data_IF_924992272922
#
_entry.id   IF_924992272922
#
_cell.length_a   1.000
_cell.length_b   1.000
_cell.length_c   1.000
_cell.angle_alpha   90.00
_cell.angle_beta   90.00
_cell.angle_gamma   90.00
#
_symmetry.space_group_name_H-M   'P 1'
#
loop_
_entity.id
_entity.type
_entity.pdbx_description
1 polymer ?
#
# COMPACT_ATOMS: atom_id res chain seq x y z
N UNK A 1 4.24 -3.20 -12.57
CA UNK A 1 3.67 -2.15 -12.71
C UNK A 1 3.95 -1.37 -11.21
N UNK A 2 4.27 -0.09 -10.94
CA UNK A 2 4.48 0.66 -9.65
C UNK A 2 3.62 1.91 -9.87
N UNK A 3 3.31 2.57 -8.71
CA UNK A 3 2.90 3.76 -8.46
C UNK A 3 3.17 4.16 -6.81
N UNK A 4 3.57 5.57 -6.46
CA UNK A 4 4.05 5.59 -5.21
C UNK A 4 3.09 6.35 -4.79
N UNK A 5 2.36 6.71 -3.59
CA UNK A 5 1.35 8.03 -3.26
C UNK A 5 1.90 7.93 -2.20
N UNK A 6 1.74 9.36 -1.64
CA UNK A 6 1.88 10.01 -0.58
C UNK A 6 0.76 10.12 0.44
N UNK A 7 1.05 10.03 2.09
CA UNK A 7 -0.02 10.02 3.07
C UNK A 7 0.27 9.93 4.31
N UNK A 8 0.02 11.14 4.29
CA UNK A 8 0.64 11.53 5.88
C UNK A 8 1.81 11.94 6.40
N UNK A 9 2.76 12.11 5.39
CA UNK A 9 4.29 12.33 5.35
C UNK A 9 4.79 10.61 5.16
N UNK A 10 4.16 9.59 4.80
CA UNK A 10 4.55 7.97 4.45
C UNK A 10 4.53 7.82 2.91
N UNK A 11 5.01 7.02 2.63
CA UNK A 11 5.05 6.58 0.87
C UNK A 11 4.57 5.73 0.82
N UNK A 12 2.97 5.04 0.06
CA UNK A 12 2.69 4.22 -0.14
C UNK A 12 2.85 3.66 -1.55
N UNK A 13 4.41 2.47 -1.65
CA UNK A 13 4.85 2.15 -2.32
C UNK A 13 3.72 0.84 -3.16
N UNK A 14 3.22 0.64 -4.18
CA UNK A 14 2.11 -0.04 -4.61
C UNK A 14 3.06 -0.90 -5.77
N UNK A 15 2.83 -2.33 -5.70
CA UNK A 15 3.46 -2.91 -7.00
C UNK A 15 2.47 -4.02 -7.53
N UNK A 16 1.87 -4.01 -8.74
CA UNK A 16 1.13 -4.90 -9.77
C UNK A 16 1.96 -6.03 -10.40
N UNK A 17 1.98 -7.22 -10.01
CA UNK A 17 2.03 -8.22 -10.96
C UNK A 17 1.46 -8.76 -11.54
N UNK A 18 1.44 -8.55 -13.18
CA UNK A 18 0.31 -9.74 -13.73
C UNK A 18 0.32 -10.90 -13.20
N UNK A 19 -1.35 -11.70 -13.40
CA UNK A 19 -1.30 -12.40 -13.18
C UNK A 19 -2.25 -13.15 -14.25
N UNK A 20 -3.22 -12.22 -15.21
CA UNK A 20 -3.78 -12.87 -16.01
C UNK A 20 -4.00 -11.80 -17.09
N UNK A 21 -4.57 -12.19 -18.18
CA UNK A 21 -4.89 -10.81 -18.99
C UNK A 21 -5.89 -9.97 -18.59
N UNK A 22 -4.99 -8.26 -18.32
CA UNK A 22 -5.52 -7.24 -17.76
C UNK A 22 -6.14 -7.44 -16.36
N UNK A 23 -5.58 -8.61 -15.10
CA UNK A 23 -5.27 -8.16 -14.14
C UNK A 23 -4.62 -8.72 -13.90
N UNK A 24 -3.90 -8.16 -12.34
CA UNK A 24 -2.58 -7.90 -11.38
C UNK A 24 -3.34 -8.34 -9.73
N UNK A 25 -2.03 -9.12 -9.53
CA UNK A 25 -2.09 -9.37 -7.73
C UNK A 25 -1.17 -8.07 -7.46
N UNK A 26 -1.62 -7.90 -6.18
CA UNK A 26 -1.28 -6.39 -6.13
C UNK A 26 -0.40 -6.40 -4.21
N UNK A 27 0.94 -5.71 -4.31
CA UNK A 27 1.27 -5.90 -3.05
C UNK A 27 1.52 -4.11 -2.39
N UNK A 28 1.73 -3.97 -1.50
CA UNK A 28 2.26 -2.51 -0.91
C UNK A 28 3.24 -2.83 0.01
N UNK A 29 3.93 -1.42 -0.14
CA UNK A 29 5.03 -1.38 0.87
C UNK A 29 4.84 0.12 1.42
N UNK A 30 4.64 0.34 2.42
CA UNK A 30 5.15 1.58 3.40
C UNK A 30 6.35 2.27 3.92
N UNK A 31 7.16 3.07 3.73
CA UNK A 31 8.33 3.71 3.57
C UNK A 31 7.66 5.35 4.16
N UNK A 32 8.77 5.92 4.89
CA UNK A 32 9.01 7.05 5.43
C UNK A 32 8.34 7.08 6.50
N UNK A 33 8.01 8.63 7.22
CA UNK A 33 7.76 8.93 8.45
C UNK A 33 9.10 9.33 9.26
N UNK A 34 9.37 10.70 9.94
CA UNK A 34 10.52 10.77 11.02
C UNK A 34 10.31 9.63 12.19
N UNK A 35 9.59 8.84 11.87
CA UNK A 35 9.43 7.15 12.99
C UNK A 35 9.34 6.06 12.45
N UNK A 36 10.29 5.61 11.65
CA UNK A 36 10.63 4.24 10.95
C UNK A 36 10.71 3.44 12.06
N UNK A 37 11.37 3.95 13.65
CA UNK A 37 11.10 2.93 14.36
C UNK A 37 9.46 1.91 15.10
N UNK A 38 8.54 3.11 14.58
CA UNK A 38 7.07 2.97 15.19
C UNK A 38 6.79 1.53 14.21
N UNK A 39 7.68 1.46 13.17
CA UNK A 39 6.93 0.83 11.61
C UNK A 39 8.19 -0.46 11.70
N UNK A 40 8.32 -0.81 13.29
CA UNK A 40 9.13 -1.91 13.46
C UNK A 40 8.66 -3.22 12.52
N UNK A 41 9.54 -3.77 11.82
CA UNK A 41 9.58 -4.77 10.77
C UNK A 41 8.37 -4.95 9.24
N UNK A 42 8.31 -3.73 9.54
CA UNK A 42 6.51 -3.16 8.53
C UNK A 42 7.10 -2.76 7.60
N UNK A 43 8.40 -2.53 7.08
CA UNK A 43 8.64 -2.47 5.97
C UNK A 43 8.58 -3.96 5.01
N UNK A 44 8.10 -4.75 5.74
CA UNK A 44 7.70 -5.73 4.15
C UNK A 44 6.60 -5.36 3.07
N UNK A 45 6.88 -6.18 2.07
CA UNK A 45 6.03 -6.30 1.23
C UNK A 45 4.41 -6.86 1.97
N UNK A 46 3.59 -6.15 1.49
CA UNK A 46 2.49 -6.84 2.35
C UNK A 46 1.57 -6.94 0.88
N UNK A 47 0.77 -8.50 0.58
CA UNK A 47 0.08 -8.46 -0.19
C UNK A 47 -1.38 -8.21 -0.26
N UNK A 48 -2.20 -8.10 -1.09
CA UNK A 48 -3.54 -7.69 -1.08
C UNK A 48 -4.12 -9.22 -1.23
N UNK A 49 -5.30 -9.25 -0.33
CA UNK A 49 -5.61 -10.74 -0.33
C UNK A 49 -7.34 -10.03 -1.74
N UNK A 50 -7.61 -11.69 -2.16
CA UNK A 50 -8.85 -11.31 -3.02
C UNK A 50 -8.71 -10.69 -4.20
N UNK A 51 -7.46 -10.98 -5.08
CA UNK A 51 -7.36 -10.49 -6.12
C UNK A 51 -7.43 -11.91 -6.58
N UNK A 52 -6.63 -12.20 -8.09
CA UNK A 52 -6.16 -10.67 -9.18
C UNK A 52 -7.30 -9.66 -9.20
N UNK A 53 -6.72 -8.24 -9.49
CA UNK A 53 -7.44 -6.93 -9.61
C UNK A 53 -7.39 -6.18 -11.38
N UNK A 54 -8.21 -5.61 -12.09
CA UNK A 54 -7.77 -4.97 -12.98
C UNK A 54 -7.24 -3.52 -12.46
N UNK A 55 -6.36 -2.88 -13.55
CA UNK A 55 -5.22 -2.27 -13.16
C UNK A 55 -5.74 -1.40 -12.28
N UNK A 56 -6.78 -0.49 -12.93
CA UNK A 56 -7.54 0.76 -11.89
C UNK A 56 -8.28 -0.03 -10.37
N UNK A 57 -8.63 -1.04 -10.47
CA UNK A 57 -8.93 -1.12 -9.23
C UNK A 57 -8.24 -1.76 -8.16
N UNK A 58 -6.53 -2.27 -8.68
CA UNK A 58 -5.32 -3.14 -7.95
C UNK A 58 -4.65 -1.28 -7.62
N UNK A 59 -4.85 -0.06 -8.31
CA UNK A 59 -4.24 0.58 -7.62
C UNK A 59 -5.27 1.72 -6.37
N UNK A 60 -6.44 1.44 -6.46
CA UNK A 60 -7.64 1.87 -5.53
C UNK A 60 -6.89 1.32 -4.30
N UNK A 61 -7.37 -0.30 -4.56
CA UNK A 61 -7.35 -1.00 -3.24
C UNK A 61 -6.39 -0.28 -2.38
N UNK A 62 -5.33 -0.91 -3.01
CA UNK A 62 -3.52 -0.58 -2.89
C UNK A 62 -3.72 0.78 -1.58
N UNK A 63 -3.63 1.78 -2.52
CA UNK A 63 -4.03 2.96 -1.96
C UNK A 63 -5.11 2.76 -0.34
N UNK A 64 -6.53 2.76 -0.66
CA UNK A 64 -7.23 2.80 0.45
C UNK A 64 -6.80 1.87 1.44
N UNK A 65 -5.95 0.72 1.22
CA UNK A 65 -5.38 0.04 2.76
C UNK A 65 -4.24 0.58 2.80
N UNK A 66 -3.30 1.52 1.82
CA UNK A 66 -2.18 1.72 2.76
C UNK A 66 -2.58 2.96 3.54
N UNK A 67 -3.33 3.87 3.34
CA UNK A 67 -4.01 5.13 3.77
C UNK A 67 -4.54 4.04 5.25
N UNK A 68 -5.40 3.52 5.14
CA UNK A 68 -6.11 3.11 6.94
C UNK A 68 -4.94 2.39 7.48
N UNK A 69 -4.02 1.37 6.86
CA UNK A 69 -2.59 1.32 7.51
C UNK A 69 -2.15 2.12 8.74
N UNK A 70 -1.70 3.92 7.89
CA UNK A 70 -1.01 4.33 8.15
C UNK A 70 -1.85 5.28 9.29
N UNK A 71 -3.51 5.52 8.92
CA UNK A 71 -4.27 5.82 10.00
C UNK A 71 -4.77 5.14 11.08
N UNK A 72 -4.53 3.38 11.54
CA UNK A 72 -4.11 2.70 12.41
C UNK A 72 -3.14 2.50 13.22
N UNK A 73 -1.57 3.76 13.03
CA UNK A 73 -0.51 3.35 12.97
C UNK A 73 -0.82 5.00 14.07
N UNK A 74 -0.90 5.86 13.32
CA UNK A 74 -1.12 7.21 13.84
C UNK A 74 -1.99 7.92 14.78
N UNK A 75 -2.98 6.76 14.51
CA UNK A 75 -4.74 7.33 14.96
C UNK A 75 -5.25 8.82 14.36
N UNK A 76 -6.76 8.98 15.03
CA UNK A 76 -6.95 10.76 14.05
C UNK A 76 -6.50 11.41 14.00
N UNK A 77 -6.21 12.14 13.09
CA UNK A 77 -5.53 13.07 12.78
C UNK A 77 -7.27 14.47 13.80
N UNK A 78 -6.54 15.01 15.14
CA UNK A 78 -7.52 16.25 15.48
C UNK A 78 -7.83 17.24 14.39
#
# INVERSE_FOLDING_TARGET
MHRMIVYRSFEIHVELTPAAKDMFDVTFQIKGGTNLDVLGARGGRIPLRNGPFTERWAYLVAEIAGQAAIDVLLGPVD
#
